data_IF_131866595915
#
_entry.id   IF_131866595915
#
_cell.length_a   1.000
_cell.length_b   1.000
_cell.length_c   1.000
_cell.angle_alpha   90.00
_cell.angle_beta   90.00
_cell.angle_gamma   90.00
#
_symmetry.space_group_name_H-M   'P 1'
#
loop_
_entity.id
_entity.type
_entity.pdbx_description
1 polymer ?
#
# COMPACT_ATOMS: atom_id res chain seq x y z
N UNK A 1 5.33 1.35 17.02
CA UNK A 1 5.71 1.94 15.55
C UNK A 1 4.26 1.84 15.32
N UNK A 2 4.37 3.11 14.76
CA UNK A 2 3.02 4.19 14.34
C UNK A 2 3.65 4.29 12.96
N UNK A 3 3.15 4.47 11.66
CA UNK A 3 3.58 5.08 10.35
C UNK A 3 3.71 6.41 10.79
N UNK A 4 4.47 7.27 10.01
CA UNK A 4 4.56 8.43 10.16
C UNK A 4 4.11 9.05 8.88
N UNK A 5 3.95 9.85 8.82
CA UNK A 5 3.01 10.81 7.58
C UNK A 5 4.05 11.82 6.96
N UNK A 6 4.51 11.67 5.59
CA UNK A 6 5.62 12.44 5.55
C UNK A 6 5.13 13.42 4.61
N UNK A 7 3.74 14.00 4.07
CA UNK A 7 2.72 14.51 3.31
C UNK A 7 3.20 15.76 3.42
N UNK A 8 3.59 16.16 2.83
CA UNK A 8 3.61 17.86 3.10
C UNK A 8 2.64 18.64 3.20
N UNK A 9 2.25 19.38 4.27
CA UNK A 9 0.84 20.18 4.58
C UNK A 9 0.13 20.52 3.39
N UNK A 10 1.08 21.53 2.06
CA UNK A 10 0.13 21.84 1.13
C UNK A 10 0.22 20.67 0.13
N UNK A 11 0.39 19.37 0.38
CA UNK A 11 0.02 18.48 -0.95
C UNK A 11 -0.96 17.92 -0.61
N UNK A 12 -1.84 17.57 -1.73
CA UNK A 12 -2.62 17.01 -2.38
C UNK A 12 -2.68 16.33 -3.26
N UNK A 13 -1.52 16.06 -4.28
CA UNK A 13 -1.27 14.91 -5.65
C UNK A 13 -0.99 13.62 -4.70
N UNK A 14 -0.08 13.48 -4.18
CA UNK A 14 0.75 12.29 -3.17
C UNK A 14 0.62 12.09 -2.12
N UNK A 15 0.51 11.23 -1.43
CA UNK A 15 0.82 10.72 0.04
C UNK A 15 2.15 10.32 0.17
N UNK A 16 2.51 10.76 1.19
CA UNK A 16 3.80 9.57 1.69
C UNK A 16 3.62 9.62 3.27
N UNK A 17 4.15 7.90 3.52
CA UNK A 17 4.07 7.50 4.83
C UNK A 17 5.40 6.71 5.07
N UNK A 18 6.42 6.74 6.44
CA UNK A 18 7.19 5.62 6.32
C UNK A 18 6.92 4.80 8.04
N UNK A 19 7.50 3.75 7.53
CA UNK A 19 7.64 3.04 8.72
C UNK A 19 8.58 2.58 9.42
N UNK A 20 9.31 2.70 10.39
CA UNK A 20 10.41 1.74 11.10
C UNK A 20 10.06 0.51 11.80
N UNK A 21 9.91 -0.65 10.72
CA UNK A 21 9.86 -1.88 11.51
C UNK A 21 11.36 -2.54 11.77
N UNK A 22 11.20 -3.37 13.11
CA UNK A 22 12.02 -4.03 13.76
C UNK A 22 12.00 -5.51 12.62
N UNK A 23 12.08 -5.56 11.66
CA UNK A 23 11.99 -6.52 11.00
C UNK A 23 12.56 -6.74 9.75
N UNK A 24 13.59 -7.92 9.31
CA UNK A 24 13.87 -7.81 7.98
C UNK A 24 13.01 -7.57 6.93
N UNK A 25 14.11 -7.09 5.68
CA UNK A 25 13.49 -6.70 4.54
C UNK A 25 12.65 -8.30 4.13
N UNK A 26 12.94 -9.12 4.00
CA UNK A 26 12.75 -10.33 3.93
C UNK A 26 10.63 -10.71 4.37
N UNK A 27 10.58 -10.40 5.01
CA UNK A 27 9.69 -10.26 6.20
C UNK A 27 8.57 -9.48 6.12
N UNK A 28 8.97 -8.25 5.83
CA UNK A 28 8.63 -7.13 5.35
C UNK A 28 7.95 -7.24 3.50
N UNK A 29 8.76 -7.83 2.94
CA UNK A 29 8.35 -7.89 1.60
C UNK A 29 7.21 -8.90 1.19
N UNK A 30 7.31 -10.11 2.18
CA UNK A 30 6.24 -11.39 2.46
C UNK A 30 4.90 -10.48 2.81
N UNK A 31 4.79 -9.44 3.55
CA UNK A 31 3.92 -9.17 3.85
C UNK A 31 3.14 -8.42 2.87
N UNK A 32 4.09 -7.95 1.98
CA UNK A 32 3.45 -6.89 0.79
C UNK A 32 3.29 -7.70 -0.17
N UNK A 33 3.32 -8.90 -0.54
CA UNK A 33 3.31 -9.85 -1.32
C UNK A 33 2.74 -11.26 -1.53
N UNK A 34 2.71 -11.24 -0.13
CA UNK A 34 1.86 -13.10 0.05
C UNK A 34 -0.09 -12.34 0.33
N UNK A 35 -0.25 -13.13 -0.23
CA UNK A 35 -1.98 -12.84 -0.59
C UNK A 35 -2.90 -13.16 0.85
N UNK A 36 -2.40 -14.53 1.53
CA UNK A 36 -2.18 -14.83 2.97
C UNK A 36 -2.37 -13.47 3.52
N UNK A 37 -1.14 -12.72 3.79
CA UNK A 37 -0.92 -11.86 4.48
C UNK A 37 -1.74 -10.18 3.83
N UNK A 38 -1.59 -10.12 3.07
CA UNK A 38 -2.31 -9.25 2.31
C UNK A 38 -3.68 -9.15 3.08
N UNK A 39 -4.27 -9.85 2.74
CA UNK A 39 -5.77 -10.00 3.50
C UNK A 39 -6.00 -9.61 5.13
N UNK A 40 -5.04 -9.53 5.70
CA UNK A 40 -5.38 -9.49 6.86
C UNK A 40 -5.19 -7.80 7.28
N UNK A 41 -4.28 -7.17 6.59
CA UNK A 41 -3.45 -5.97 6.80
C UNK A 41 -4.41 -4.57 5.54
N UNK A 42 -4.11 -5.36 4.57
CA UNK A 42 -4.67 -4.26 2.94
C UNK A 42 -6.18 -4.84 3.19
N UNK A 43 -6.22 -6.24 1.64
CA UNK A 43 -7.60 -6.43 1.32
C UNK A 43 -7.02 -7.57 1.06
N UNK A 44 -8.36 -8.29 0.54
CA UNK A 44 -8.60 -9.72 0.13
C UNK A 44 -7.51 -9.32 -1.25
N UNK A 45 -7.03 -10.05 -1.66
CA UNK A 45 -6.22 -9.97 -3.05
C UNK A 45 -7.38 -11.16 -4.32
N UNK A 46 -6.99 -10.98 -5.12
CA UNK A 46 -7.76 -11.92 -6.69
C UNK A 46 -6.83 -12.32 -7.85
N UNK A 47 -6.24 -13.18 -7.88
CA UNK A 47 -5.36 -13.70 -9.06
C UNK A 47 -4.00 -12.67 -9.35
N UNK A 48 -3.37 -12.71 -8.00
CA UNK A 48 -2.40 -12.13 -7.83
C UNK A 48 -1.02 -13.10 -8.14
N UNK A 49 -0.01 -12.58 -9.24
CA UNK A 49 0.46 -12.95 -10.03
C UNK A 49 2.11 -12.31 -10.20
N UNK A 50 3.27 -12.27 -9.39
CA UNK A 50 3.78 -10.98 -8.66
C UNK A 50 5.42 -11.33 -10.23
N UNK A 51 4.52 -10.50 -10.88
CA UNK A 51 5.28 -10.39 -12.35
C UNK A 51 4.96 -8.99 -12.84
N UNK A 52 6.25 -8.32 -13.70
CA UNK A 52 5.58 -6.89 -13.99
C UNK A 52 4.71 -7.03 -15.20
N UNK A 53 3.55 -6.13 -14.69
CA UNK A 53 2.46 -5.70 -15.93
C UNK A 53 1.69 -6.74 -15.60
N UNK A 54 1.43 -7.60 -14.47
CA UNK A 54 0.09 -8.41 -14.22
C UNK A 54 -0.71 -7.97 -13.88
N UNK A 55 -1.74 -7.75 -14.23
CA UNK A 55 -3.02 -7.29 -13.50
C UNK A 55 -3.47 -8.28 -12.04
N UNK A 56 -4.06 -7.84 -11.61
CA UNK A 56 -4.71 -8.45 -10.41
C UNK A 56 -5.45 -7.42 -9.81
N UNK A 57 -6.39 -7.83 -8.56
CA UNK A 57 -7.50 -7.10 -7.92
C UNK A 57 -7.69 -7.12 -6.62
N UNK A 58 -8.00 -6.33 -5.55
CA UNK A 58 -8.31 -5.90 -4.87
C UNK A 58 -9.71 -6.14 -3.93
N UNK A 59 -10.06 -6.85 -3.26
CA UNK A 59 -11.99 -6.41 -3.04
C UNK A 59 -12.19 -6.19 -1.63
N UNK A 60 -13.01 -5.20 -1.43
CA UNK A 60 -13.34 -4.42 -0.10
C UNK A 60 -15.05 -4.52 -0.52
N UNK A 61 -15.57 -4.11 0.58
CA UNK A 61 -16.56 -3.82 0.40
C UNK A 61 -17.61 -2.96 0.03
N UNK A 62 -18.88 -3.59 -1.19
CA UNK A 62 -19.57 -2.34 -2.15
C UNK A 62 -19.61 -0.86 -1.63
N UNK A 63 -19.69 -0.22 -2.05
CA UNK A 63 -19.94 1.14 -1.65
C UNK A 63 -21.06 1.66 -2.84
N UNK A 64 -21.88 2.78 -2.47
CA UNK A 64 -22.89 2.98 -3.87
C UNK A 64 -22.20 3.52 -4.57
N UNK A 65 -22.48 3.03 -6.06
CA UNK A 65 -21.97 3.54 -7.29
C UNK A 65 -20.35 2.96 -7.43
N UNK A 66 -20.25 2.14 -6.34
CA UNK A 66 -18.56 1.40 -6.70
C UNK A 66 -19.11 -0.28 -6.18
N UNK A 67 -18.77 -1.37 -6.57
CA UNK A 67 -18.63 -2.40 -6.12
C UNK A 67 -17.57 -3.11 -5.36
N UNK A 68 -16.54 -2.09 -5.19
CA UNK A 68 -15.91 -2.71 -3.55
C UNK A 68 -14.24 -3.10 -4.74
N UNK A 69 -14.41 -2.99 -6.13
CA UNK A 69 -13.19 -3.59 -6.61
C UNK A 69 -12.05 -2.61 -6.98
N UNK A 70 -10.88 -2.61 -6.89
CA UNK A 70 -9.43 -2.25 -6.83
C UNK A 70 -8.97 -2.72 -8.08
N UNK A 71 -8.75 -2.04 -8.99
CA UNK A 71 -7.89 -2.79 -10.00
C UNK A 71 -6.58 -2.19 -9.91
N UNK A 72 -5.66 -3.66 -10.28
CA UNK A 72 -4.51 -3.36 -10.21
C UNK A 72 -3.70 -3.52 -11.49
N UNK A 73 -2.23 -3.68 -11.37
CA UNK A 73 -1.59 -3.54 -12.25
C UNK A 73 0.41 -3.13 -11.94
N UNK A 74 0.63 -4.22 -11.71
CA UNK A 74 2.06 -4.43 -11.18
C UNK A 74 3.11 -3.09 -12.36
N UNK A 75 4.12 -2.65 -11.85
CA UNK A 75 4.66 -1.52 -12.60
C UNK A 75 6.14 -1.75 -12.53
N UNK A 76 6.45 -2.12 -11.09
CA UNK A 76 7.79 -2.27 -10.78
C UNK A 76 7.54 -3.83 -9.58
N UNK A 77 9.05 -4.49 -9.69
CA UNK A 77 8.81 -5.45 -8.55
C UNK A 77 10.71 -5.91 -8.62
N UNK A 78 10.94 -5.40 -7.61
CA UNK A 78 12.56 -5.75 -7.08
C UNK A 78 12.06 -6.36 -5.42
N UNK A 79 12.74 -7.97 -5.75
CA UNK A 79 12.37 -8.27 -4.58
C UNK A 79 13.26 -7.73 -3.44
N UNK A 80 12.80 -7.59 -2.09
CA UNK A 80 13.06 -7.03 -1.17
C UNK A 80 13.30 -5.41 -0.99
N UNK A 81 13.17 -4.93 -2.33
CA UNK A 81 13.69 -3.44 -2.15
C UNK A 81 12.37 -2.65 -2.69
N UNK A 82 11.85 -2.94 -3.36
CA UNK A 82 10.50 -1.92 -4.36
C UNK A 82 9.19 -2.69 -5.02
N UNK A 83 8.45 -1.90 -4.63
CA UNK A 83 7.02 -2.86 -5.14
C UNK A 83 6.26 -1.77 -5.92
N UNK A 84 5.85 -1.84 -6.73
CA UNK A 84 4.66 -0.55 -7.44
C UNK A 84 3.71 -1.05 -8.35
N UNK A 85 3.06 -0.76 -7.88
CA UNK A 85 1.37 -0.92 -8.92
C UNK A 85 0.93 0.26 -8.73
N UNK A 86 -0.48 -0.24 -10.45
CA UNK A 86 -1.39 1.04 -10.04
C UNK A 86 -2.33 0.64 -8.90
N UNK A 87 -3.32 1.58 -8.64
CA UNK A 87 -4.09 0.99 -7.51
C UNK A 87 -5.49 2.37 -8.59
N UNK A 88 -6.67 1.51 -9.14
CA UNK A 88 -7.50 2.54 -9.66
C UNK A 88 -8.87 1.74 -9.30
N UNK A 89 -9.64 2.98 -9.03
CA UNK A 89 -11.40 2.59 -8.79
C UNK A 89 -12.21 3.67 -9.51
N UNK A 90 -13.33 3.55 -9.82
CA UNK A 90 -13.76 4.60 -10.90
C UNK A 90 -13.93 5.91 -10.90
N UNK A 91 -13.27 6.54 -10.40
CA UNK A 91 -13.08 8.26 -10.31
C UNK A 91 -11.37 8.37 -10.15
N UNK A 92 -10.36 7.17 -10.50
CA UNK A 92 -9.38 7.67 -9.62
C UNK A 92 -8.59 6.94 -9.63
N UNK A 93 -7.64 7.54 -10.42
CA UNK A 93 -6.60 6.20 -11.13
C UNK A 93 -5.04 6.83 -10.10
N UNK A 94 -4.17 6.15 -9.57
CA UNK A 94 -3.47 5.87 -8.71
C UNK A 94 -2.28 5.23 -9.08
N UNK A 95 -0.85 5.65 -8.51
CA UNK A 95 0.41 4.43 -8.27
C UNK A 95 0.58 4.40 -7.09
N UNK A 96 0.38 3.18 -6.54
CA UNK A 96 0.79 3.10 -5.42
C UNK A 96 2.45 2.08 -4.82
N UNK A 97 3.29 2.90 -4.27
CA UNK A 97 4.78 2.28 -4.43
C UNK A 97 5.52 2.04 -2.97
N UNK A 98 5.91 0.82 -2.76
CA UNK A 98 6.48 0.80 -1.56
C UNK A 98 8.23 0.59 -1.76
N UNK A 99 8.93 1.03 -0.67
CA UNK A 99 10.46 0.97 -0.93
C UNK A 99 11.15 0.37 0.55
N UNK A 100 11.48 -0.59 0.25
CA UNK A 100 12.24 -0.77 1.86
C UNK A 100 13.96 -0.49 1.53
N UNK A 101 13.98 -0.65 2.77
CA UNK A 101 15.43 0.16 2.73
C UNK A 101 15.96 -0.50 4.10
N UNK A 102 17.06 -1.37 4.34
CA UNK A 102 17.38 -1.98 5.19
C UNK A 102 18.26 -0.82 6.58
N UNK A 103 18.18 -1.16 7.67
CA UNK A 103 18.31 -0.18 8.70
C UNK A 103 19.02 -1.26 9.72
N UNK A 104 19.89 -0.22 10.32
CA UNK A 104 20.28 -1.14 11.79
C UNK A 104 19.73 -1.97 12.61
N UNK A 105 18.72 -1.85 12.74
CA UNK A 105 17.15 -2.06 13.79
C UNK A 105 16.25 -2.96 12.52
N UNK A 106 16.24 -3.03 11.16
CA UNK A 106 14.98 -4.42 10.56
C UNK A 106 14.77 -3.21 9.31
N UNK A 107 14.14 -2.44 9.01
CA UNK A 107 13.95 -2.08 7.48
C UNK A 107 12.98 -1.03 7.72
N UNK A 108 13.35 0.28 7.03
CA UNK A 108 12.44 1.32 6.74
C UNK A 108 11.35 1.30 5.24
N UNK A 109 10.24 1.23 5.64
CA UNK A 109 9.31 0.46 4.84
C UNK A 109 8.54 2.10 4.25
N UNK A 110 8.70 2.70 2.83
CA UNK A 110 8.43 3.91 2.57
C UNK A 110 7.21 3.86 1.56
N UNK A 111 6.12 4.22 1.89
CA UNK A 111 5.11 4.09 0.84
C UNK A 111 4.56 5.41 0.48
N UNK A 112 4.10 5.56 -0.87
CA UNK A 112 3.36 6.26 -1.46
C UNK A 112 2.51 6.28 -2.44
N UNK A 113 1.48 7.51 -2.57
CA UNK A 113 0.28 6.88 -3.86
C UNK A 113 0.25 7.91 -4.39
N UNK A 114 0.23 8.64 -5.30
CA UNK A 114 0.48 9.23 -6.15
C UNK A 114 -1.03 9.41 -7.29
N UNK A 115 -1.09 10.69 -8.00
CA UNK A 115 -1.76 10.76 -9.26
C UNK A 115 -3.13 11.48 -8.42
N UNK A 116 -3.33 11.70 -7.67
CA UNK A 116 -4.38 12.53 -7.48
C UNK A 116 -4.59 13.42 -7.72
N UNK A 117 -5.57 14.15 -8.60
CA UNK A 117 -6.36 15.74 -9.51
C UNK A 117 -6.70 16.28 -7.57
N UNK A 118 -6.31 17.82 -8.85
CA UNK A 118 -6.96 18.44 -7.88
C UNK A 118 -8.56 18.66 -7.42
N UNK A 119 -9.48 18.01 -8.02
CA UNK A 119 -10.85 17.95 -7.67
C UNK A 119 -11.10 16.86 -6.66
N UNK A 120 -9.89 16.20 -6.37
CA UNK A 120 -10.10 14.24 -5.55
C UNK A 120 -9.94 14.91 -4.16
N UNK A 121 -9.85 15.99 -3.38
CA UNK A 121 -9.66 16.17 -2.32
C UNK A 121 -10.44 15.22 -1.10
N UNK A 122 -11.57 14.84 -1.30
CA UNK A 122 -11.96 13.67 -0.52
C UNK A 122 -11.66 12.41 -0.76
N UNK A 123 -11.19 12.06 -2.53
CA UNK A 123 -10.58 11.16 -2.24
C UNK A 123 -8.98 10.87 -1.37
N UNK A 124 -8.62 11.75 -1.70
CA UNK A 124 -7.17 12.08 -0.87
C UNK A 124 -7.42 11.98 0.85
N UNK A 125 -7.94 12.41 1.10
CA UNK A 125 -8.70 12.49 2.47
C UNK A 125 -8.69 11.11 2.62
N UNK A 126 -9.39 9.96 2.31
CA UNK A 126 -10.16 8.88 2.34
C UNK A 126 -8.92 8.03 2.58
N UNK A 127 -7.60 7.96 1.39
CA UNK A 127 -6.79 7.50 0.95
C UNK A 127 -6.01 7.46 2.26
N UNK A 128 -5.46 8.46 2.75
CA UNK A 128 -4.71 9.18 3.91
C UNK A 128 -5.09 8.15 5.09
N UNK A 129 -6.74 8.74 5.38
CA UNK A 129 -7.40 7.48 6.79
C UNK A 129 -6.72 6.26 6.20
N UNK A 130 -7.02 5.82 5.40
CA UNK A 130 -7.34 4.33 5.25
C UNK A 130 -5.74 3.79 5.24
N UNK A 131 -4.85 4.83 4.68
CA UNK A 131 -3.49 3.93 4.96
C UNK A 131 -2.89 4.26 6.22
N UNK A 132 -3.09 4.84 7.27
CA UNK A 132 -2.82 4.93 8.55
C UNK A 132 -3.77 3.77 9.02
N UNK A 133 -4.55 3.48 8.98
CA UNK A 133 -5.37 2.17 9.56
C UNK A 133 -4.67 1.29 9.06
N UNK A 134 -4.74 0.79 7.99
CA UNK A 134 -4.36 -0.31 7.27
C UNK A 134 -2.68 -0.61 7.94
N UNK A 135 -1.75 0.63 7.88
CA UNK A 135 -0.73 1.08 8.26
C UNK A 135 -0.48 0.01 9.94
N UNK A 136 -1.57 0.58 10.52
CA UNK A 136 -1.33 0.03 12.27
C UNK A 136 -1.41 -1.86 12.01
N UNK A 137 -2.39 -1.84 11.28
CA UNK A 137 -2.66 -2.97 11.11
C UNK A 137 -1.32 -3.98 9.85
N UNK A 138 -0.83 -3.73 9.33
CA UNK A 138 0.76 -4.08 9.21
C UNK A 138 1.73 -4.34 9.88
N UNK A 139 1.61 -3.22 10.93
CA UNK A 139 2.65 -3.53 12.11
C UNK A 139 2.23 -4.27 13.48
N UNK A 140 0.68 -4.14 13.32
CA UNK A 140 0.65 -5.82 14.20
C UNK A 140 0.75 -7.07 13.99
N UNK A 141 0.19 -7.17 12.66
CA UNK A 141 0.88 -8.23 12.11
C UNK A 141 1.76 -8.35 11.74
N UNK A 142 3.58 -7.92 11.54
CA UNK A 142 4.19 -8.26 12.22
C UNK A 142 4.91 -8.65 13.26
N UNK A 143 4.46 -8.12 13.82
CA UNK A 143 4.66 -8.17 15.65
C UNK A 143 4.31 -9.46 15.80
N UNK A 144 3.27 -10.20 15.41
CA UNK A 144 2.21 -11.32 15.42
C UNK A 144 2.83 -12.87 14.33
N UNK A 145 3.64 -12.15 13.66
CA UNK A 145 4.36 -13.32 12.60
C UNK A 145 5.44 -13.87 13.05
N UNK A 146 5.99 -14.69 12.34
CA UNK A 146 7.82 -15.33 11.88
C UNK A 146 8.09 -14.96 11.12
#
# INVERSE_FOLDING_TARGET
MNPVEKTAPSQTESLSFEFDLHHLPEKVWRALTDPALLAEWLLPVVELKLEPGAAFTLKTQPQPGWDGTVNCRFLEIEAHRKLSYTWSVPFLDTVVTFTLTPTASGTRLSLGQSGFKPDQKKNFGGARYGWKMMGGKLVDLLARTL
#
